data_IF_351147185522
#
_entry.id   IF_351147185522
#
_cell.length_a   1.000
_cell.length_b   1.000
_cell.length_c   1.000
_cell.angle_alpha   90.00
_cell.angle_beta   90.00
_cell.angle_gamma   90.00
#
_symmetry.space_group_name_H-M   'P 1'
#
loop_
_entity.id
_entity.type
_entity.pdbx_description
1 polymer ?
#
# COMPACT_ATOMS: atom_id res chain seq x y z
N UNK A 1 -21.72 32.51 2.36
CA UNK A 1 -21.79 31.39 3.46
C UNK A 1 -20.65 30.34 2.32
N UNK A 2 -19.18 30.27 2.26
CA UNK A 2 -18.66 29.62 2.00
C UNK A 2 -18.50 28.17 2.84
N UNK A 3 -19.32 27.34 2.17
CA UNK A 3 -18.94 26.03 2.28
C UNK A 3 -18.02 25.56 1.44
N UNK A 4 -16.69 25.69 2.03
CA UNK A 4 -15.30 24.91 1.73
C UNK A 4 -16.13 23.39 1.72
N UNK A 5 -16.51 22.97 1.23
CA UNK A 5 -16.41 21.72 0.83
C UNK A 5 -15.27 20.84 0.93
N UNK A 6 -14.85 20.47 1.82
CA UNK A 6 -13.47 20.12 2.91
C UNK A 6 -13.28 18.67 1.35
N UNK A 7 -12.21 18.41 0.70
CA UNK A 7 -12.00 17.35 0.27
C UNK A 7 -12.12 16.30 1.02
N UNK A 8 -12.86 15.10 0.98
CA UNK A 8 -12.78 13.72 1.87
C UNK A 8 -11.00 13.84 1.18
N UNK A 9 -10.13 13.73 1.94
CA UNK A 9 -8.43 13.50 1.61
C UNK A 9 -8.58 11.71 1.72
N UNK A 10 -8.41 11.27 0.13
CA UNK A 10 -8.25 10.15 -0.30
C UNK A 10 -6.92 9.83 -0.57
N UNK A 11 -6.23 8.51 -0.72
CA UNK A 11 -5.39 8.27 -0.81
C UNK A 11 -4.54 8.71 -2.04
N UNK A 12 -4.89 8.91 -3.11
CA UNK A 12 -4.90 9.66 -4.24
C UNK A 12 -4.25 11.23 -3.62
N UNK A 13 -4.82 12.04 -2.65
CA UNK A 13 -4.19 13.64 -2.25
C UNK A 13 -2.65 13.06 -1.68
N UNK A 14 -2.73 12.13 -1.13
CA UNK A 14 -1.95 11.78 0.09
C UNK A 14 -0.51 11.96 -0.95
N UNK A 15 -0.33 13.16 -1.39
CA UNK A 15 0.81 13.50 -1.75
C UNK A 15 2.63 13.44 -0.90
N UNK A 16 3.53 12.57 -1.19
CA UNK A 16 4.77 13.17 0.06
C UNK A 16 5.23 14.60 -0.68
N UNK A 17 5.27 15.33 0.34
CA UNK A 17 5.96 16.50 0.21
C UNK A 17 7.20 16.37 0.70
N UNK A 18 8.41 15.31 0.64
CA UNK A 18 9.83 15.58 0.88
C UNK A 18 10.49 16.06 0.00
N UNK A 19 11.47 16.77 -0.01
CA UNK A 19 11.93 17.26 -1.32
C UNK A 19 12.40 18.88 -0.75
N UNK A 20 12.60 19.56 -1.77
CA UNK A 20 12.94 20.72 -2.13
C UNK A 20 11.68 21.41 -2.22
N UNK A 21 11.30 22.40 -1.14
CA UNK A 21 9.69 23.13 -1.01
C UNK A 21 10.19 24.57 -0.91
N UNK A 22 9.11 25.39 -1.08
CA UNK A 22 9.19 26.58 -0.86
C UNK A 22 8.74 26.69 0.53
N UNK A 23 9.15 27.30 1.33
CA UNK A 23 9.04 27.59 2.89
C UNK A 23 8.84 28.95 3.11
N UNK A 24 7.72 29.92 4.09
CA UNK A 24 7.22 30.83 4.65
C UNK A 24 8.01 30.74 5.75
N UNK A 25 8.94 31.05 6.41
CA UNK A 25 9.69 31.34 7.47
C UNK A 25 10.01 30.36 8.61
N UNK A 26 11.41 30.76 8.68
CA UNK A 26 12.21 30.04 9.54
C UNK A 26 10.84 29.40 10.65
N UNK A 27 11.57 27.82 10.93
CA UNK A 27 11.00 26.87 12.04
C UNK A 27 11.25 27.50 13.52
N UNK A 28 9.92 27.64 13.69
CA UNK A 28 9.43 27.27 15.74
C UNK A 28 9.88 29.14 15.73
N UNK A 29 8.94 30.55 16.01
CA UNK A 29 8.69 31.38 16.83
C UNK A 29 8.66 32.52 16.59
N UNK A 30 7.58 33.22 16.72
CA UNK A 30 7.05 34.67 16.33
C UNK A 30 7.48 35.45 14.91
N UNK A 31 6.84 35.08 13.77
CA UNK A 31 6.55 35.90 12.31
C UNK A 31 4.89 36.71 13.06
N UNK A 32 5.42 37.45 14.03
CA UNK A 32 4.30 38.66 14.17
C UNK A 32 4.97 39.78 13.37
N UNK A 33 5.43 39.81 11.74
CA UNK A 33 5.42 41.00 11.36
C UNK A 33 4.58 41.19 9.52
N UNK A 34 4.05 42.20 9.84
CA UNK A 34 3.39 42.33 8.45
C UNK A 34 4.86 42.52 7.32
N UNK A 35 4.93 42.31 6.25
CA UNK A 35 5.61 42.25 5.78
C UNK A 35 6.80 41.34 4.78
N UNK A 36 6.99 39.87 5.33
CA UNK A 36 8.00 38.88 5.33
C UNK A 36 7.56 38.12 4.00
N UNK A 37 7.21 38.37 2.49
CA UNK A 37 7.67 37.48 1.04
C UNK A 37 8.64 37.01 0.67
N UNK A 38 9.60 36.54 1.40
CA UNK A 38 10.67 35.45 0.88
C UNK A 38 10.32 33.94 1.36
N UNK A 39 9.57 33.53 0.31
CA UNK A 39 9.72 32.13 -0.26
C UNK A 39 10.85 31.08 -0.58
N UNK A 40 11.81 30.59 0.79
CA UNK A 40 13.11 30.44 0.64
C UNK A 40 12.79 29.20 0.02
N UNK A 41 13.94 28.54 -1.01
CA UNK A 41 13.79 26.85 -1.17
C UNK A 41 14.40 26.54 -0.33
N UNK A 42 13.90 25.89 0.71
CA UNK A 42 15.07 24.69 1.53
C UNK A 42 14.51 22.97 1.37
N UNK A 43 14.96 22.24 2.17
CA UNK A 43 15.44 21.08 2.41
C UNK A 43 14.00 20.91 3.29
N UNK A 44 13.14 19.81 2.47
CA UNK A 44 11.64 19.53 3.49
C UNK A 44 12.40 18.74 3.87
N UNK A 45 12.74 18.01 5.27
CA UNK A 45 13.14 16.25 5.48
C UNK A 45 11.57 15.61 6.25
N UNK A 46 10.68 16.41 6.38
CA UNK A 46 9.67 15.68 6.76
C UNK A 46 7.99 16.16 5.81
N UNK A 47 7.16 15.34 5.68
CA UNK A 47 6.11 15.42 4.47
C UNK A 47 5.44 16.38 5.73
N UNK A 48 5.14 17.67 5.19
CA UNK A 48 4.16 19.00 5.97
C UNK A 48 2.95 18.85 5.25
N UNK A 49 2.46 18.06 4.66
CA UNK A 49 1.27 17.28 4.67
C UNK A 49 0.30 16.64 5.97
N UNK A 50 -0.71 15.74 5.82
CA UNK A 50 -1.57 14.91 6.85
C UNK A 50 -0.39 14.52 7.40
N UNK A 51 -1.04 14.77 8.89
CA UNK A 51 -0.58 14.27 10.24
C UNK A 51 -0.42 12.46 10.06
N UNK A 52 0.92 11.76 10.66
CA UNK A 52 0.97 10.18 11.10
C UNK A 52 -0.34 9.44 11.11
N UNK A 53 -1.37 10.21 12.00
CA UNK A 53 -2.29 9.74 12.38
C UNK A 53 -3.19 9.65 11.07
N UNK A 54 -3.87 10.90 10.18
CA UNK A 54 -4.62 10.59 9.22
C UNK A 54 -4.17 10.01 8.32
N UNK A 55 -2.56 9.81 7.70
CA UNK A 55 -2.44 9.04 6.74
C UNK A 55 -2.64 7.63 7.18
N UNK A 56 -2.31 7.30 8.34
CA UNK A 56 -3.01 6.22 9.21
C UNK A 56 -4.54 5.99 8.33
N UNK A 57 -5.26 6.74 9.30
CA UNK A 57 -6.51 6.39 9.13
C UNK A 57 -6.93 6.56 7.41
N UNK A 58 -6.25 7.06 6.13
CA UNK A 58 -6.88 7.57 4.85
C UNK A 58 -5.91 5.93 4.42
N UNK A 59 -4.91 5.33 5.22
CA UNK A 59 -4.40 3.77 4.28
C UNK A 59 -5.86 2.68 4.88
N UNK A 60 -6.21 3.19 5.95
CA UNK A 60 -7.02 1.84 7.11
C UNK A 60 -8.70 2.40 6.01
N UNK A 61 -8.55 3.16 5.40
CA UNK A 61 -10.20 3.53 5.02
C UNK A 61 -10.45 2.82 3.64
N UNK A 62 -9.20 3.22 2.58
CA UNK A 62 -8.99 3.19 1.12
C UNK A 62 -8.06 1.99 0.77
N UNK A 63 -8.55 1.70 -0.17
CA UNK A 63 -8.36 0.44 -1.00
C UNK A 63 -6.92 0.75 -1.95
N UNK A 64 -5.68 0.17 -1.71
CA UNK A 64 -4.51 0.53 -2.72
C UNK A 64 -4.31 0.51 -3.86
N UNK A 65 -5.55 -0.36 -4.81
CA UNK A 65 -5.14 -0.69 -6.34
C UNK A 65 -6.74 0.41 -6.76
N UNK A 66 -7.93 0.42 -6.27
CA UNK A 66 -8.91 1.26 -6.71
C UNK A 66 -9.07 2.39 -6.12
N UNK A 67 -8.20 3.00 -5.11
CA UNK A 67 -8.37 4.31 -4.34
C UNK A 67 -9.55 4.70 -3.79
N UNK A 68 -10.53 3.94 -3.32
CA UNK A 68 -11.90 3.95 -3.31
C UNK A 68 -11.93 3.61 -1.77
N UNK A 69 -13.07 3.56 -1.50
CA UNK A 69 -13.37 3.73 0.53
C UNK A 69 -13.04 1.97 0.11
N UNK A 70 -12.87 1.18 1.26
CA UNK A 70 -12.87 0.01 1.58
C UNK A 70 -14.44 -0.91 2.01
N UNK A 71 -14.76 -1.89 0.99
CA UNK A 71 -15.94 -2.51 1.21
C UNK A 71 -15.85 -3.71 1.34
N UNK A 72 -16.80 -4.60 2.44
CA UNK A 72 -16.99 -5.92 2.68
C UNK A 72 -16.76 -6.65 1.19
N UNK A 73 -16.33 -8.05 0.94
CA UNK A 73 -15.04 -8.97 1.82
C UNK A 73 -13.70 -7.60 1.67
N UNK A 74 -13.11 -7.57 2.72
CA UNK A 74 -11.83 -6.73 2.35
C UNK A 74 -10.52 -7.99 2.67
N UNK A 75 -9.22 -7.67 2.09
CA UNK A 75 -8.71 -8.49 1.70
C UNK A 75 -7.33 -7.52 2.05
N UNK A 76 -5.91 -8.25 2.67
CA UNK A 76 -4.93 -7.72 3.36
C UNK A 76 -3.92 -8.44 2.40
N UNK A 77 -3.11 -7.70 2.13
CA UNK A 77 -1.50 -8.87 1.93
C UNK A 77 -0.28 -8.58 2.84
N UNK A 78 0.77 -9.09 2.53
CA UNK A 78 1.67 -9.82 3.34
C UNK A 78 2.64 -8.41 3.89
N UNK A 79 2.04 -7.64 3.25
CA UNK A 79 2.85 -6.34 3.45
C UNK A 79 1.86 -5.38 4.45
N UNK A 80 0.88 -5.79 4.95
CA UNK A 80 -0.10 -4.89 5.82
C UNK A 80 -1.28 -3.80 4.73
N UNK A 81 -0.63 -3.85 3.55
CA UNK A 81 -1.88 -2.57 2.66
C UNK A 81 -3.23 -3.65 2.45
N UNK A 82 -4.29 -2.91 2.83
CA UNK A 82 -5.43 -3.48 2.65
C UNK A 82 -6.35 -3.04 1.10
N UNK A 83 -7.45 -3.88 0.61
CA UNK A 83 -7.34 -4.01 -0.58
C UNK A 83 -9.24 -4.53 -0.55
N UNK A 84 -9.85 -4.15 -1.56
CA UNK A 84 -11.50 -4.45 -1.97
C UNK A 84 -11.02 -6.23 -2.83
N UNK A 85 -11.51 -7.08 -2.37
CA UNK A 85 -11.49 -8.37 -3.23
C UNK A 85 -11.72 -8.29 -4.62
N UNK A 86 -12.73 -7.30 -4.65
CA UNK A 86 -13.36 -7.32 -6.25
C UNK A 86 -12.14 -6.81 -7.28
N UNK A 87 -11.35 -5.38 -6.28
CA UNK A 87 -10.57 -4.88 -7.45
C UNK A 87 -9.76 -5.49 -7.70
N UNK A 88 -8.77 -6.53 -6.02
CA UNK A 88 -7.86 -7.17 -6.64
C UNK A 88 -7.88 -8.41 -7.67
N UNK A 89 -9.29 -8.80 -7.53
CA UNK A 89 -9.80 -10.20 -8.57
C UNK A 89 -9.49 -9.35 -10.56
N UNK A 90 -9.96 -8.01 -10.38
CA UNK A 90 -10.04 -7.33 -11.65
C UNK A 90 -8.99 -6.89 -12.24
N UNK A 91 -7.79 -6.87 -11.25
CA UNK A 91 -6.70 -6.51 -11.21
C UNK A 91 -5.79 -7.68 -11.91
N UNK A 92 -5.84 -8.95 -11.34
CA UNK A 92 -5.29 -9.78 -11.82
C UNK A 92 -5.83 -10.65 -12.68
N UNK A 93 -7.12 -10.37 -13.13
CA UNK A 93 -7.74 -10.96 -14.69
C UNK A 93 -6.91 -9.92 -15.44
N UNK A 94 -7.30 -8.47 -15.20
CA UNK A 94 -6.56 -7.59 -16.62
C UNK A 94 -4.96 -7.47 -16.59
N UNK A 95 -4.00 -8.01 -15.45
CA UNK A 95 -2.80 -7.93 -15.31
C UNK A 95 -2.39 -6.11 -15.36
N UNK A 96 -3.24 -5.37 -14.69
CA UNK A 96 -3.13 -4.34 -14.48
C UNK A 96 -2.49 -3.93 -13.33
N UNK A 97 -1.35 -5.02 -12.66
CA UNK A 97 -0.85 -4.93 -11.41
C UNK A 97 0.15 -3.23 -11.72
N UNK A 98 -0.02 -2.45 -10.49
CA UNK A 98 1.31 -1.40 -10.57
C UNK A 98 2.48 -2.42 -10.06
N UNK A 99 3.77 -1.81 -10.52
CA UNK A 99 5.47 -2.25 -9.99
C UNK A 99 5.46 -2.32 -8.70
N UNK A 100 5.21 -1.37 -8.19
CA UNK A 100 4.92 -1.51 -6.21
C UNK A 100 4.30 -3.05 -5.70
N UNK A 101 3.33 -3.71 -6.19
CA UNK A 101 2.68 -4.32 -5.55
C UNK A 101 3.27 -5.89 -6.80
N UNK A 102 3.91 -5.42 -7.34
CA UNK A 102 4.72 -6.86 -7.50
C UNK A 102 4.97 -8.82 -7.39
N UNK A 103 4.42 -8.39 -5.56
CA UNK A 103 4.39 -9.56 -4.87
C UNK A 103 3.00 -10.53 -4.97
N UNK A 104 2.06 -9.48 -5.09
CA UNK A 104 0.62 -10.22 -5.56
C UNK A 104 0.80 -10.56 -6.70
N UNK A 105 0.63 -11.92 -6.38
CA UNK A 105 0.45 -12.89 -8.01
C UNK A 105 -0.66 -13.49 -8.26
N UNK A 106 -1.22 -13.97 -7.02
CA UNK A 106 -2.60 -15.20 -7.04
C UNK A 106 -3.18 -15.01 -6.02
N UNK A 107 -4.01 -15.19 -5.94
CA UNK A 107 -5.40 -15.10 -4.55
C UNK A 107 -4.41 -15.93 -3.35
N UNK A 108 -3.68 -16.33 -3.48
CA UNK A 108 -2.76 -17.16 -2.56
C UNK A 108 -2.03 -16.08 -1.35
N UNK A 109 -1.72 -15.11 -2.47
CA UNK A 109 -0.48 -14.34 -1.58
C UNK A 109 -1.52 -12.81 -1.05
N UNK A 110 -2.83 -12.94 -1.08
CA UNK A 110 -3.46 -11.94 -0.12
C UNK A 110 -4.29 -12.94 0.60
N UNK A 111 -4.85 -12.76 1.68
CA UNK A 111 -5.73 -13.33 2.76
C UNK A 111 -6.93 -12.25 3.01
N UNK A 112 -8.34 -12.56 2.93
CA UNK A 112 -9.67 -12.39 3.40
C UNK A 112 -9.50 -12.03 5.19
N UNK A 113 -10.00 -10.90 5.05
CA UNK A 113 -9.63 -10.16 6.73
C UNK A 113 -11.05 -10.18 7.23
N UNK A 114 -11.50 -10.80 8.38
CA UNK A 114 -12.05 -10.93 9.20
C UNK A 114 -12.62 -9.32 10.01
N UNK A 115 -13.15 -8.27 9.48
CA UNK A 115 -13.24 -6.95 9.98
C UNK A 115 -14.63 -7.52 10.17
N UNK A 116 -14.75 -6.43 11.48
CA UNK A 116 -15.99 -6.24 11.88
C UNK A 116 -16.04 -4.58 12.13
N UNK A 117 -17.12 -3.92 11.06
CA UNK A 117 -17.05 -1.95 10.89
C UNK A 117 -18.44 -1.88 12.10
N UNK A 118 -18.08 -1.14 12.54
CA UNK A 118 -18.97 0.05 13.57
C UNK A 118 -19.66 1.01 12.57
N UNK A 119 -20.84 1.24 12.57
CA UNK A 119 -20.96 2.59 12.04
C UNK A 119 -21.23 3.81 12.66
N UNK A 120 -20.14 4.69 12.54
CA UNK A 120 -20.13 5.93 12.98
C UNK A 120 -20.87 6.59 13.45
N UNK A 121 -21.51 6.73 14.59
CA UNK A 121 -22.86 7.94 14.81
C UNK A 121 -22.52 8.84 14.78
N UNK A 122 -21.60 9.63 14.57
CA UNK A 122 -21.08 11.08 14.59
C UNK A 122 -20.53 11.76 13.38
N UNK A 123 -20.36 11.28 12.41
CA UNK A 123 -20.37 11.41 10.82
C UNK A 123 -20.73 10.65 10.00
N UNK A 124 -21.84 11.25 9.18
CA UNK A 124 -22.40 10.52 8.25
C UNK A 124 -22.14 9.50 7.14
N UNK A 125 -22.34 8.38 7.43
CA UNK A 125 -22.01 7.37 6.46
C UNK A 125 -20.23 6.76 6.47
N UNK A 126 -19.18 6.80 7.33
CA UNK A 126 -18.00 6.33 7.56
C UNK A 126 -18.18 5.26 8.53
N UNK A 127 -17.91 4.11 7.50
CA UNK A 127 -17.76 3.16 8.25
C UNK A 127 -16.12 2.69 9.22
N UNK A 128 -16.29 2.46 10.59
CA UNK A 128 -15.22 2.21 11.36
C UNK A 128 -14.73 0.92 11.54
N UNK A 129 -13.42 0.40 11.31
CA UNK A 129 -12.60 -1.05 11.62
C UNK A 129 -12.50 -0.57 13.01
N UNK A 130 -13.50 -1.67 13.66
CA UNK A 130 -13.45 -1.74 15.14
C UNK A 130 -12.63 -3.19 15.44
N UNK A 131 -11.81 -3.26 16.50
CA UNK A 131 -11.25 -4.80 16.93
C UNK A 131 -12.11 -5.22 17.73
N UNK A 132 -12.55 -7.07 17.58
CA UNK A 132 -13.73 -8.10 17.86
C UNK A 132 -13.27 -7.99 19.32
N UNK A 133 -11.77 -7.61 19.75
CA UNK A 133 -11.35 -7.84 21.16
C UNK A 133 -11.54 -6.75 22.16
N UNK A 134 -11.29 -5.58 21.94
CA UNK A 134 -10.56 -4.49 22.44
C UNK A 134 -11.83 -3.66 22.26
N UNK A 135 -12.85 -4.20 21.24
CA UNK A 135 -14.00 -2.98 20.74
C UNK A 135 -13.39 -1.38 20.78
N UNK A 136 -12.26 -1.52 20.58
CA UNK A 136 -11.41 0.02 20.20
C UNK A 136 -11.28 0.01 18.64
N UNK A 137 -11.66 1.18 18.34
CA UNK A 137 -11.54 1.93 16.93
C UNK A 137 -9.96 1.90 16.09
N UNK A 138 -9.66 0.79 15.42
CA UNK A 138 -8.29 0.62 14.64
C UNK A 138 -8.06 2.24 13.96
N UNK A 139 -8.78 2.95 13.63
CA UNK A 139 -8.82 3.69 12.17
C UNK A 139 -8.33 5.05 13.04
N UNK A 140 -8.44 4.98 14.43
CA UNK A 140 -8.12 6.30 15.41
C UNK A 140 -6.21 6.47 15.87
N UNK A 141 -5.92 5.18 15.10
CA UNK A 141 -4.13 5.46 15.47
C UNK A 141 -3.34 5.21 17.19
N UNK A 142 -4.68 5.26 17.72
CA UNK A 142 -4.16 4.54 19.66
C UNK A 142 -3.78 3.51 19.87
N UNK A 143 -3.94 2.33 18.52
CA UNK A 143 -3.82 1.21 18.57
C UNK A 143 -3.12 1.19 16.84
N UNK A 144 -1.75 0.06 17.01
CA UNK A 144 -1.73 -0.42 15.84
C UNK A 144 -2.46 -1.53 15.24
N UNK A 145 -3.28 -1.75 14.30
CA UNK A 145 -3.93 -3.06 13.67
C UNK A 145 -3.28 -3.99 13.58
N UNK A 146 -3.54 -5.22 13.33
CA UNK A 146 -2.36 -6.50 13.02
C UNK A 146 -3.04 -7.23 12.86
N UNK A 147 -3.09 -8.37 11.63
CA UNK A 147 -3.80 -9.31 11.12
C UNK A 147 -3.38 -10.22 11.18
N UNK A 148 -3.79 -11.93 11.61
CA UNK A 148 -3.19 -13.01 11.79
C UNK A 148 -3.10 -14.05 10.62
N UNK A 149 -1.99 -14.03 9.76
CA UNK A 149 -2.20 -14.42 8.65
C UNK A 149 -3.23 -15.82 8.49
N UNK A 150 -2.87 -16.92 9.37
CA UNK A 150 -3.36 -18.08 9.44
C UNK A 150 -5.11 -18.19 9.00
N UNK A 151 -5.67 -17.12 10.21
CA UNK A 151 -7.20 -16.85 10.42
C UNK A 151 -7.52 -15.47 10.04
N UNK A 152 -6.92 -15.09 9.59
CA UNK A 152 -7.95 -13.36 8.61
C UNK A 152 -8.04 -12.78 9.58
N UNK A 153 -7.86 -12.72 10.95
CA UNK A 153 -8.54 -11.99 12.02
C UNK A 153 -7.78 -10.45 12.10
N UNK A 154 -8.31 -9.62 12.41
CA UNK A 154 -7.90 -8.15 12.50
C UNK A 154 -7.95 -7.66 13.97
N UNK A 155 -7.06 -7.31 14.63
CA UNK A 155 -6.97 -7.15 15.98
C UNK A 155 -5.52 -6.09 16.05
N UNK A 156 -6.21 -4.89 17.59
CA UNK A 156 -5.60 -4.14 17.85
C UNK A 156 -4.08 -4.89 18.15
N UNK A 157 -2.78 -4.17 18.37
CA UNK A 157 -1.36 -4.81 19.05
C UNK A 157 -1.67 -4.92 20.24
N UNK A 158 -2.00 -4.13 20.95
CA UNK A 158 -2.69 -4.02 22.63
C UNK A 158 -2.73 -5.13 23.03
N UNK A 159 -4.60 -6.06 22.54
CA UNK A 159 -4.93 -6.95 22.79
C UNK A 159 -4.24 -8.31 22.54
N UNK A 160 -3.56 -7.90 21.49
CA UNK A 160 -2.52 -9.61 21.83
C UNK A 160 -1.17 -9.54 22.30
N UNK A 161 -1.01 -7.91 23.03
CA UNK A 161 -0.06 -8.16 24.01
C UNK A 161 -0.13 -8.22 25.27
N UNK A 162 -1.50 -8.27 25.75
CA UNK A 162 -2.55 -8.41 27.13
C UNK A 162 -2.52 -9.79 26.77
N UNK A 163 -3.40 -10.84 26.22
CA UNK A 163 -3.46 -12.16 25.96
C UNK A 163 -1.96 -13.34 26.23
N UNK A 164 -1.59 -12.78 25.39
CA UNK A 164 -0.15 -13.73 25.31
C UNK A 164 -0.62 -15.27 24.32
N UNK A 165 -1.96 -15.17 23.80
CA UNK A 165 -1.99 -16.67 23.34
C UNK A 165 -1.37 -16.80 22.52
N UNK A 166 -1.14 -18.14 22.36
CA UNK A 166 -0.61 -18.77 20.87
C UNK A 166 -1.46 -18.51 19.78
N UNK A 167 -3.40 -18.58 20.14
CA UNK A 167 -4.04 -19.09 19.75
C UNK A 167 -4.65 -18.23 19.17
N UNK A 168 -5.82 -18.01 18.10
CA UNK A 168 -5.75 -17.00 17.68
C UNK A 168 -7.53 -16.65 18.53
N UNK A 169 -8.02 -15.62 19.13
CA UNK A 169 -8.86 -15.18 20.10
C UNK A 169 -10.57 -15.12 19.42
N UNK A 170 -10.41 -15.40 17.79
CA UNK A 170 -11.80 -15.65 17.21
C UNK A 170 -12.06 -17.42 16.34
N UNK A 171 -10.80 -17.74 16.00
CA UNK A 171 -11.10 -19.13 15.35
C UNK A 171 -10.13 -20.16 16.26
N UNK A 172 -9.16 -19.78 17.20
CA UNK A 172 -8.52 -20.77 18.20
C UNK A 172 -7.59 -21.31 17.14
N UNK A 173 -7.28 -21.20 16.19
CA UNK A 173 -6.30 -21.44 14.95
C UNK A 173 -4.53 -21.00 15.86
N UNK A 174 -3.74 -21.83 16.02
CA UNK A 174 -2.29 -21.77 16.48
C UNK A 174 -1.86 -20.82 15.18
N UNK A 175 -0.78 -19.72 15.84
CA UNK A 175 -0.22 -18.84 14.86
C UNK A 175 1.05 -18.46 15.76
N UNK A 176 2.51 -18.27 14.80
CA UNK A 176 3.30 -17.79 15.36
C UNK A 176 3.70 -16.18 15.32
N UNK A 177 4.11 -15.99 16.95
CA UNK A 177 4.28 -14.62 16.85
C UNK A 177 5.03 -13.79 15.91
N UNK A 178 5.93 -14.40 15.33
CA UNK A 178 6.98 -14.03 14.79
C UNK A 178 6.73 -13.86 13.13
N UNK A 179 6.12 -14.36 12.88
CA UNK A 179 5.80 -14.72 11.19
C UNK A 179 4.38 -14.40 10.84
N UNK A 180 3.73 -15.00 11.28
CA UNK A 180 1.96 -14.75 11.07
C UNK A 180 1.31 -13.28 11.43
N UNK A 181 2.13 -12.57 12.54
CA UNK A 181 1.95 -11.15 12.78
C UNK A 181 1.99 -10.24 11.87
N UNK A 182 0.95 -9.87 11.51
CA UNK A 182 1.80 -8.83 10.16
C UNK A 182 1.14 -7.22 10.38
N UNK A 183 1.62 -6.25 10.69
CA UNK A 183 0.97 -5.08 10.71
C UNK A 183 0.34 -4.40 10.00
N UNK A 184 -1.11 -3.54 9.97
CA UNK A 184 -1.61 -2.92 9.10
C UNK A 184 -1.13 -1.92 8.88
N UNK A 185 -1.41 -1.03 7.58
CA UNK A 185 -0.59 0.19 7.63
C UNK A 185 0.35 0.63 8.12
N UNK A 186 1.78 0.00 7.63
CA UNK A 186 2.94 0.20 7.96
C UNK A 186 3.62 1.74 7.45
N UNK A 187 3.81 2.01 8.36
CA UNK A 187 5.11 2.83 7.49
C UNK A 187 6.15 2.98 7.34
N UNK A 188 6.29 3.68 6.08
CA UNK A 188 7.62 3.53 5.42
C UNK A 188 8.90 2.86 5.11
N UNK A 189 9.45 2.72 6.56
CA UNK A 189 10.35 1.70 7.32
C UNK A 189 9.83 0.68 7.70
N UNK A 190 8.90 0.18 8.14
CA UNK A 190 7.88 -0.89 8.56
C UNK A 190 7.93 -1.77 7.38
N UNK A 191 7.15 -1.12 6.35
CA UNK A 191 6.98 -1.00 5.20
C UNK A 191 8.62 -1.87 4.70
N UNK A 192 9.87 -1.46 4.13
CA UNK A 192 11.21 -1.56 4.19
C UNK A 192 11.34 -3.21 4.92
N UNK A 193 11.10 -2.83 6.17
CA UNK A 193 11.58 -4.20 7.15
C UNK A 193 10.37 -5.36 6.54
N UNK A 194 9.04 -5.20 6.21
CA UNK A 194 8.39 -6.25 5.78
C UNK A 194 8.63 -6.62 4.30
N UNK A 195 9.23 -5.79 3.30
CA UNK A 195 9.48 -6.07 2.05
C UNK A 195 10.78 -7.06 1.96
N UNK A 196 11.48 -6.53 2.71
CA UNK A 196 12.50 -6.97 3.56
C UNK A 196 12.65 -9.70 3.86
N UNK A 197 11.10 -9.46 4.41
CA UNK A 197 11.10 -10.16 5.21
C UNK A 197 10.12 -11.51 4.01
N UNK A 198 9.90 -10.69 3.23
CA UNK A 198 9.18 -11.04 1.57
C UNK A 198 10.09 -12.24 0.94
N UNK A 199 10.27 -13.73 1.09
CA UNK A 199 11.42 -13.89 0.22
C UNK A 199 11.12 -13.59 -0.97
N UNK A 200 12.32 -12.91 -1.51
CA UNK A 200 12.22 -12.73 -2.92
C UNK A 200 12.29 -14.08 -3.38
N UNK A 201 11.22 -14.61 -3.84
CA UNK A 201 11.35 -16.20 -4.31
C UNK A 201 12.28 -15.53 -5.81
N UNK A 202 13.24 -15.97 -5.90
CA UNK A 202 14.57 -15.93 -6.39
C UNK A 202 13.64 -16.18 -8.06
N UNK A 203 14.50 -14.89 -8.90
CA UNK A 203 14.77 -15.41 -10.67
C UNK A 203 15.40 -16.50 -10.23
N UNK A 204 15.00 -17.53 -10.18
CA UNK A 204 15.98 -19.06 -10.23
C UNK A 204 15.01 -20.30 -11.16
N UNK A 205 14.15 -19.12 -12.31
CA UNK A 205 13.34 -20.16 -13.11
C UNK A 205 13.37 -19.57 -14.66
N UNK A 206 14.20 -18.63 -14.61
CA UNK A 206 14.84 -18.06 -15.83
C UNK A 206 16.17 -17.39 -16.49
N UNK A 207 17.34 -18.14 -15.19
CA UNK A 207 18.81 -18.37 -15.60
C UNK A 207 19.42 -19.95 -16.25
N UNK A 208 18.60 -20.48 -16.20
CA UNK A 208 19.25 -21.84 -16.96
C UNK A 208 18.33 -22.65 -18.40
N UNK A 209 18.31 -21.17 -18.68
CA UNK A 209 17.84 -21.72 -20.69
C UNK A 209 18.09 -19.89 -21.22
N UNK A 210 20.03 -19.99 -21.47
CA UNK A 210 20.25 -19.10 -22.12
C UNK A 210 21.87 -19.56 -22.18
N UNK A 211 21.99 -20.59 -23.74
CA UNK A 211 23.39 -21.35 -23.87
C UNK A 211 24.09 -19.79 -24.66
N UNK A 212 25.14 -19.35 -24.08
CA UNK A 212 25.90 -18.52 -24.36
C UNK A 212 27.39 -19.02 -25.52
N UNK A 213 27.40 -18.71 -26.83
CA UNK A 213 28.45 -18.53 -27.64
C UNK A 213 27.76 -17.30 -28.79
N UNK A 214 27.92 -16.48 -28.27
CA UNK A 214 29.38 -15.44 -28.93
C UNK A 214 29.69 -15.62 -30.39
N UNK A 215 29.83 -14.47 -31.95
CA UNK A 215 30.07 -13.21 -31.33
C UNK A 215 30.03 -12.81 -32.45
N UNK A 216 30.43 -11.36 -32.45
CA UNK A 216 30.89 -10.27 -33.82
C UNK A 216 30.00 -10.74 -35.30
N UNK A 217 29.37 -9.64 -36.17
CA UNK A 217 29.81 -8.81 -37.07
C UNK A 217 28.80 -8.22 -37.80
N UNK A 218 28.93 -6.80 -37.63
CA UNK A 218 28.28 -5.87 -38.40
C UNK A 218 29.43 -5.37 -39.67
N UNK A 219 28.49 -4.38 -40.64
CA UNK A 219 27.45 -4.20 -41.91
C UNK A 219 28.23 -4.33 -43.03
N UNK A 220 27.24 -4.37 -44.26
CA UNK A 220 27.33 -3.90 -45.27
C UNK A 220 26.20 -3.84 -46.01
N UNK A 221 25.57 -2.67 -46.38
CA UNK A 221 25.32 -2.55 -47.40
C UNK A 221 25.02 -2.87 -48.57
N UNK A 222 24.16 -3.05 -49.08
CA UNK A 222 24.29 -3.03 -50.70
C UNK A 222 22.44 -3.87 -51.23
N UNK A 223 21.65 -2.90 -51.05
CA UNK A 223 20.58 -3.20 -52.37
C UNK A 223 20.86 -3.87 -53.66
N UNK A 224 20.34 -4.70 -54.43
CA UNK A 224 19.82 -3.84 -55.55
C UNK A 224 17.97 -4.76 -56.03
N UNK A 225 17.52 -3.91 -56.75
CA UNK A 225 16.59 -3.52 -58.02
C UNK A 225 15.44 -4.61 -57.77
N UNK A 226 14.30 -4.35 -58.09
CA UNK A 226 13.27 -5.18 -58.40
C UNK A 226 13.71 -5.77 -60.05
N UNK A 227 12.81 -6.98 -59.98
CA UNK A 227 12.25 -7.18 -61.43
C UNK A 227 10.96 -8.21 -61.39
N UNK A 228 10.02 -8.37 -62.07
CA UNK A 228 9.18 -8.99 -62.30
C UNK A 228 9.09 -9.88 -62.95
N UNK A 229 7.82 -10.64 -63.16
CA UNK A 229 7.32 -11.67 -64.40
C UNK A 229 7.67 -12.82 -64.19
N UNK A 230 6.34 -14.08 -63.67
CA UNK A 230 6.22 -14.11 -64.77
C UNK A 230 5.97 -16.03 -65.20
N UNK A 231 4.88 -16.80 -64.47
CA UNK A 231 4.70 -17.95 -65.59
C UNK A 231 4.67 -19.27 -64.65
N UNK A 232 3.37 -19.81 -63.56
CA UNK A 232 3.43 -21.13 -63.84
C UNK A 232 1.83 -21.36 -64.69
N UNK A 233 2.41 -22.65 -65.06
CA UNK A 233 0.99 -23.13 -65.55
C UNK A 233 -0.66 -22.86 -65.38
#
# INVERSE_FOLDING_TARGET
MGGDGGQVIDRATMVKTKGWGLTKGSGDRYAASLGEMNSYVQMIFEDRGLGTLERHRVRMSTCMISQEALRDPVVACKLGNLYNKEAVIAALLNRKMPEDLSHIRALKDVKQCMVTWAEAEKEEGQKRMVCPVSREDLDSGSSRAVLIWPSGAVISAKSLKEMKMKECPLTSKPFDADKDVIPLAPDGEELKKLRERLPTKKRKAQAVAAPAEAEEAAPSIRAPTAAADGSVL
#
